data_IF_805328097643
#
_entry.id   IF_805328097643
#
_cell.length_a   1.000
_cell.length_b   1.000
_cell.length_c   1.000
_cell.angle_alpha   90.00
_cell.angle_beta   90.00
_cell.angle_gamma   90.00
#
_symmetry.space_group_name_H-M   'P 1'
#
loop_
_entity.id
_entity.type
_entity.pdbx_description
1 polymer ?
#
# COMPACT_ATOMS: atom_id res chain seq x y z
N UNK A 1 -1.82 3.53 41.53
CA UNK A 1 -2.41 5.04 41.30
C UNK A 1 -2.72 4.40 39.70
N UNK A 2 -2.07 3.70 38.49
CA UNK A 2 -2.19 3.69 37.13
C UNK A 2 -3.77 2.97 37.07
N UNK A 3 -4.31 1.83 37.45
CA UNK A 3 -5.37 0.82 37.56
C UNK A 3 -6.78 1.81 37.81
N UNK A 4 -6.59 3.22 38.56
CA UNK A 4 -8.14 3.58 38.65
C UNK A 4 -7.63 4.95 37.43
N UNK A 5 -6.88 5.25 36.99
CA UNK A 5 -7.21 6.03 35.54
C UNK A 5 -7.02 5.08 34.61
N UNK A 6 -7.17 3.71 34.14
CA UNK A 6 -7.59 2.69 33.20
C UNK A 6 -8.88 2.58 33.44
N UNK A 7 -9.14 2.26 34.81
CA UNK A 7 -10.66 2.41 34.93
C UNK A 7 -11.66 3.59 34.74
N UNK A 8 -11.24 5.01 34.89
CA UNK A 8 -11.94 5.78 34.24
C UNK A 8 -11.73 6.14 32.59
N UNK A 9 -11.00 6.01 32.16
CA UNK A 9 -10.37 5.79 30.66
C UNK A 9 -12.00 4.88 30.15
N UNK A 10 -11.78 3.99 30.51
CA UNK A 10 -12.77 2.67 30.29
C UNK A 10 -14.18 3.19 30.55
N UNK A 11 -14.46 3.89 31.75
CA UNK A 11 -16.15 4.21 31.84
C UNK A 11 -16.46 5.81 31.12
N UNK A 12 -15.29 6.91 30.73
CA UNK A 12 -15.47 7.59 29.55
C UNK A 12 -15.61 7.00 28.37
N UNK A 13 -15.00 5.78 27.64
CA UNK A 13 -15.38 5.25 26.25
C UNK A 13 -16.44 4.49 26.24
N UNK A 14 -16.85 4.16 27.30
CA UNK A 14 -17.99 3.12 27.46
C UNK A 14 -19.34 4.55 27.40
N UNK A 15 -19.31 5.39 27.69
CA UNK A 15 -20.15 6.76 27.62
C UNK A 15 -19.96 7.17 26.20
N UNK A 16 -19.41 7.61 25.65
CA UNK A 16 -18.84 8.15 24.58
C UNK A 16 -19.10 6.63 23.25
N UNK A 17 -19.59 6.21 23.90
CA UNK A 17 -19.75 5.01 22.72
C UNK A 17 -20.65 4.84 22.16
N UNK A 18 -21.78 5.07 22.68
CA UNK A 18 -23.04 5.36 22.62
C UNK A 18 -23.49 7.04 21.47
N UNK A 19 -22.73 7.54 22.02
CA UNK A 19 -22.64 8.88 21.07
C UNK A 19 -22.37 9.00 19.71
N UNK A 20 -21.39 8.46 19.47
CA UNK A 20 -20.45 7.93 18.50
C UNK A 20 -21.07 6.97 17.71
N UNK A 21 -22.28 6.09 18.06
CA UNK A 21 -22.99 5.03 17.24
C UNK A 21 -23.88 5.48 16.79
N UNK A 22 -24.65 6.64 17.67
CA UNK A 22 -25.63 7.80 17.34
C UNK A 22 -25.61 8.62 15.95
N UNK A 23 -23.80 9.18 16.18
CA UNK A 23 -23.66 10.34 14.84
C UNK A 23 -23.18 9.52 13.52
N UNK A 24 -23.00 8.06 13.77
CA UNK A 24 -22.57 7.19 12.64
C UNK A 24 -23.58 7.03 12.23
N UNK A 25 -25.11 6.53 12.54
CA UNK A 25 -26.13 6.51 12.01
C UNK A 25 -26.65 7.27 11.47
N UNK A 26 -26.38 8.91 11.65
CA UNK A 26 -26.66 9.95 11.36
C UNK A 26 -26.21 10.15 10.07
N UNK A 27 -25.03 10.28 9.33
CA UNK A 27 -24.25 10.03 8.74
C UNK A 27 -24.21 9.40 7.48
N UNK A 28 -25.14 8.03 7.97
CA UNK A 28 -25.23 7.06 6.65
C UNK A 28 -26.30 6.96 6.81
N UNK A 29 -27.60 8.00 7.26
CA UNK A 29 -28.78 8.43 6.57
C UNK A 29 -28.82 9.39 5.74
N UNK A 30 -27.63 10.50 6.00
CA UNK A 30 -27.27 11.57 4.78
C UNK A 30 -26.96 11.46 3.68
N UNK A 31 -26.16 10.26 3.61
CA UNK A 31 -25.69 9.89 2.26
C UNK A 31 -26.65 9.59 1.38
N UNK A 32 -26.59 10.46 0.56
CA UNK A 32 -27.80 10.19 -0.47
C UNK A 32 -27.47 8.46 -1.17
N UNK A 33 -28.30 7.54 -0.90
CA UNK A 33 -28.54 6.83 -1.93
C UNK A 33 -28.25 6.58 -3.38
N UNK A 34 -26.99 6.90 -4.02
CA UNK A 34 -26.42 6.23 -5.23
C UNK A 34 -26.69 5.00 -5.24
N UNK A 35 -27.88 5.08 -6.03
CA UNK A 35 -27.81 3.65 -7.00
C UNK A 35 -29.53 3.56 -7.20
N UNK A 36 -30.34 4.84 -8.00
CA UNK A 36 -31.19 4.50 -8.73
C UNK A 36 -30.51 4.13 -9.56
N UNK A 37 -30.51 2.68 -10.40
CA UNK A 37 -30.11 2.13 -11.78
C UNK A 37 -29.97 3.20 -13.30
N UNK A 38 -30.08 4.09 -13.74
CA UNK A 38 -29.42 4.86 -14.85
C UNK A 38 -29.60 3.36 -15.98
N UNK A 39 -30.67 3.06 -16.35
CA UNK A 39 -30.93 2.15 -17.66
C UNK A 39 -30.00 3.15 -18.82
N UNK A 40 -28.27 2.90 -18.66
CA UNK A 40 -27.89 2.99 -20.02
C UNK A 40 -28.72 2.72 -20.96
N UNK A 41 -28.45 4.05 -22.25
CA UNK A 41 -28.98 3.71 -23.12
C UNK A 41 -28.19 2.76 -24.46
N UNK A 42 -28.42 2.24 -24.90
CA UNK A 42 -27.19 1.82 -25.99
C UNK A 42 -26.31 2.34 -27.18
N UNK A 43 -26.03 3.40 -26.70
CA UNK A 43 -25.38 4.47 -27.21
C UNK A 43 -24.38 4.87 -25.65
N UNK A 44 -24.80 5.19 -24.99
CA UNK A 44 -23.79 5.28 -23.64
C UNK A 44 -23.00 4.23 -23.46
N UNK A 45 -23.37 2.82 -23.61
CA UNK A 45 -22.98 1.47 -23.35
C UNK A 45 -21.80 1.81 -24.60
N UNK A 46 -22.08 1.43 -25.75
CA UNK A 46 -20.87 1.74 -26.98
C UNK A 46 -19.92 3.00 -26.44
N UNK A 47 -20.43 4.11 -26.03
CA UNK A 47 -19.30 5.10 -26.13
C UNK A 47 -18.62 4.28 -24.88
N UNK A 48 -18.77 3.63 -23.48
CA UNK A 48 -18.05 3.05 -22.70
C UNK A 48 -17.35 1.81 -23.16
N UNK A 49 -18.13 1.24 -24.00
CA UNK A 49 -16.94 -0.03 -24.61
C UNK A 49 -16.01 0.67 -25.57
N UNK A 50 -15.91 1.51 -26.57
CA UNK A 50 -15.11 2.29 -26.92
C UNK A 50 -14.31 2.89 -25.91
N UNK A 51 -14.62 3.76 -24.67
CA UNK A 51 -13.38 4.16 -23.95
C UNK A 51 -12.65 2.98 -23.15
N UNK A 52 -13.24 1.55 -22.97
CA UNK A 52 -12.48 0.20 -22.66
C UNK A 52 -11.60 -0.04 -23.54
N UNK A 53 -12.07 0.04 -25.12
CA UNK A 53 -10.99 -0.69 -25.92
C UNK A 53 -9.88 0.40 -26.26
N UNK A 54 -10.07 2.01 -25.73
CA UNK A 54 -8.54 3.03 -26.09
C UNK A 54 -7.83 2.15 -24.76
N UNK A 55 -7.70 1.47 -23.96
CA UNK A 55 -6.61 1.20 -23.52
C UNK A 55 -5.37 0.82 -24.78
N UNK A 56 -4.46 2.03 -24.85
CA UNK A 56 -3.76 1.50 -25.61
C UNK A 56 -3.11 0.27 -25.07
N UNK A 57 -2.78 -0.82 -25.95
CA UNK A 57 -1.57 -2.12 -25.31
C UNK A 57 -0.57 -0.86 -25.86
N UNK A 58 -0.57 -0.35 -25.21
CA UNK A 58 1.81 0.21 -25.45
C UNK A 58 2.52 -0.80 -24.83
N UNK A 59 3.03 -1.51 -25.83
CA UNK A 59 3.92 -2.45 -25.53
C UNK A 59 4.73 -1.80 -24.75
N UNK A 60 4.78 -1.87 -23.55
CA UNK A 60 4.93 -2.06 -22.66
C UNK A 60 6.86 -2.01 -22.24
N UNK A 61 7.19 -0.94 -22.49
CA UNK A 61 9.24 -0.66 -22.21
C UNK A 61 8.95 -0.36 -20.84
N UNK A 62 9.62 -1.20 -19.59
CA UNK A 62 10.21 -0.48 -18.37
C UNK A 62 11.07 0.62 -18.52
N UNK A 63 10.43 1.67 -18.01
CA UNK A 63 11.59 2.95 -18.57
C UNK A 63 13.18 2.00 -17.92
N UNK A 64 13.81 2.75 -18.90
CA UNK A 64 15.26 3.02 -18.84
C UNK A 64 15.85 2.76 -17.57
N UNK A 65 15.58 3.41 -16.75
CA UNK A 65 16.14 3.49 -15.11
C UNK A 65 16.10 2.00 -14.62
N UNK A 66 16.84 1.70 -13.78
CA UNK A 66 17.33 0.97 -12.71
C UNK A 66 17.59 1.74 -11.40
N UNK A 67 17.36 1.26 -10.64
CA UNK A 67 17.36 1.76 -9.41
C UNK A 67 17.96 0.48 -7.86
N UNK A 68 19.36 0.93 -7.55
CA UNK A 68 19.87 -0.15 -6.78
C UNK A 68 19.75 -0.02 -5.41
N UNK A 69 19.39 -0.19 -4.67
CA UNK A 69 19.12 -0.11 -3.07
C UNK A 69 20.22 -1.26 -2.78
N UNK A 70 21.53 -0.58 -2.23
CA UNK A 70 22.67 -1.40 -1.34
C UNK A 70 21.99 -1.35 0.06
N UNK A 71 22.22 -2.88 0.89
CA UNK A 71 21.93 -3.32 1.96
C UNK A 71 22.99 -3.60 2.68
N UNK A 72 24.38 -3.41 2.48
CA UNK A 72 26.06 -3.75 3.02
C UNK A 72 25.60 -3.38 4.13
N UNK A 73 24.77 -2.06 4.49
CA UNK A 73 24.88 -1.18 5.72
C UNK A 73 24.11 -1.86 7.29
N UNK A 74 23.05 -3.32 6.86
CA UNK A 74 22.48 -3.54 7.50
C UNK A 74 22.78 -4.10 9.13
N UNK A 75 24.24 -4.62 8.86
CA UNK A 75 25.19 -4.76 10.19
C UNK A 75 25.29 -3.80 11.13
N UNK A 76 25.19 -2.86 10.65
CA UNK A 76 25.61 -1.39 11.49
C UNK A 76 24.03 -0.84 12.03
N UNK A 77 23.27 -1.35 11.72
CA UNK A 77 21.84 -0.99 11.70
C UNK A 77 21.00 -1.67 13.19
N UNK A 78 20.37 -0.76 13.92
CA UNK A 78 19.74 -0.89 15.02
C UNK A 78 18.51 -1.94 14.35
N UNK A 79 18.16 -2.80 15.13
CA UNK A 79 16.77 -2.86 14.98
C UNK A 79 15.69 -2.32 14.59
N UNK A 80 15.49 -1.47 15.59
CA UNK A 80 14.31 -0.10 15.41
C UNK A 80 14.47 0.69 14.06
N UNK A 81 16.16 0.67 13.21
CA UNK A 81 15.89 1.75 12.33
C UNK A 81 16.06 0.67 10.95
N UNK A 82 16.66 -0.82 11.18
CA UNK A 82 15.48 -1.54 9.88
C UNK A 82 14.31 -2.14 9.82
N UNK A 83 13.87 -1.88 10.99
CA UNK A 83 12.60 -1.83 10.55
C UNK A 83 11.74 -0.45 9.79
N UNK A 84 12.40 0.64 10.48
CA UNK A 84 12.42 1.64 9.82
C UNK A 84 12.29 1.92 8.06
N UNK A 85 13.34 1.35 7.93
CA UNK A 85 13.81 0.99 6.39
C UNK A 85 12.78 0.32 5.71
N UNK A 86 12.43 -0.82 6.38
CA UNK A 86 11.78 -2.04 5.76
C UNK A 86 10.44 -1.54 5.18
N UNK A 87 10.06 -0.53 6.28
CA UNK A 87 8.56 0.15 5.96
C UNK A 87 9.10 1.00 4.82
N UNK A 88 10.12 1.71 4.73
CA UNK A 88 10.08 2.66 3.54
C UNK A 88 10.32 1.78 2.08
N UNK A 89 10.83 0.89 2.13
CA UNK A 89 10.89 -0.42 1.12
C UNK A 89 9.59 -0.81 0.48
N UNK A 90 9.02 -1.32 1.38
CA UNK A 90 7.10 -1.36 1.17
C UNK A 90 6.33 0.26 0.89
N UNK A 91 7.15 0.59 1.13
CA UNK A 91 6.45 2.43 0.51
C UNK A 91 6.53 2.49 -1.24
N UNK A 92 7.93 2.73 -1.21
CA UNK A 92 8.44 2.80 -2.50
C UNK A 92 8.46 1.41 -3.78
N UNK A 93 7.81 0.42 -2.56
CA UNK A 93 7.34 -1.25 -3.43
C UNK A 93 5.84 -1.07 -3.90
N UNK A 94 5.24 -0.18 -2.64
CA UNK A 94 3.54 -0.03 -3.31
C UNK A 94 3.77 1.33 -4.24
N UNK A 95 4.39 2.44 -4.35
CA UNK A 95 4.38 3.84 -5.00
C UNK A 95 4.81 3.35 -6.44
N UNK A 96 6.11 2.44 -6.55
CA UNK A 96 6.54 2.17 -7.96
C UNK A 96 5.37 1.46 -8.72
N UNK A 97 4.79 0.53 -7.91
CA UNK A 97 3.59 -0.19 -8.44
C UNK A 97 2.34 0.42 -8.91
N UNK A 98 2.21 1.89 -8.37
CA UNK A 98 0.64 2.51 -8.27
C UNK A 98 1.16 3.74 -10.16
N UNK A 99 2.53 3.70 -10.31
CA UNK A 99 3.00 3.91 -11.58
C UNK A 99 2.53 3.20 -13.16
N UNK A 100 2.04 4.10 -14.03
CA UNK A 100 2.55 3.39 -15.17
C UNK A 100 3.36 2.64 -15.71
N UNK A 101 3.57 1.41 -16.38
CA UNK A 101 4.22 0.61 -16.36
C UNK A 101 5.61 0.87 -17.24
N UNK A 102 5.10 2.18 -18.13
CA UNK A 102 6.57 2.93 -19.27
C UNK A 102 7.41 3.88 -17.89
N UNK A 103 6.45 4.08 -17.14
CA UNK A 103 7.69 4.74 -16.05
C UNK A 103 7.94 3.84 -14.54
N UNK A 104 7.69 2.64 -14.66
CA UNK A 104 7.88 2.05 -13.80
C UNK A 104 9.86 1.48 -13.80
N UNK A 105 10.23 1.97 -12.54
CA UNK A 105 11.58 1.88 -11.94
C UNK A 105 11.91 0.53 -12.06
N UNK A 106 12.84 -0.44 -12.41
CA UNK A 106 13.66 -1.23 -12.37
C UNK A 106 14.24 -1.38 -11.12
N UNK A 107 13.48 -1.43 -9.78
CA UNK A 107 14.13 -1.18 -8.39
C UNK A 107 14.75 -2.80 -8.09
N UNK A 108 16.03 -2.95 -7.79
CA UNK A 108 17.01 -4.32 -6.98
C UNK A 108 17.24 -3.75 -5.94
N UNK A 109 17.46 -4.74 -5.06
CA UNK A 109 17.90 -4.97 -4.00
C UNK A 109 19.43 -5.67 -4.06
N UNK A 110 20.45 -4.96 -3.09
CA UNK A 110 21.52 -5.71 -3.67
C UNK A 110 22.15 -6.28 -2.16
N UNK A 111 23.30 -6.70 -1.42
CA UNK A 111 23.92 -7.46 -0.64
C UNK A 111 23.05 -6.88 0.72
N UNK A 112 21.92 -7.95 0.30
CA UNK A 112 20.79 -8.65 1.34
C UNK A 112 21.22 -9.89 2.20
N UNK A 113 20.90 -9.66 3.11
CA UNK A 113 21.99 -10.52 4.25
C UNK A 113 20.65 -11.60 4.21
N UNK A 114 21.16 -13.19 3.98
CA UNK A 114 19.76 -14.10 3.83
C UNK A 114 18.99 -14.43 5.15
N UNK A 115 19.99 -13.96 6.45
CA UNK A 115 18.99 -14.36 7.92
C UNK A 115 19.20 -12.32 7.80
N UNK A 116 19.04 -11.81 7.00
CA UNK A 116 19.10 -10.33 7.65
C UNK A 116 17.83 -10.00 7.77
N UNK A 117 17.87 -8.95 9.41
CA UNK A 117 15.84 -8.45 9.55
C UNK A 117 15.33 -7.60 8.33
N UNK A 118 16.12 -6.99 7.44
CA UNK A 118 15.23 -6.25 6.35
C UNK A 118 14.82 -7.66 5.70
N UNK A 119 15.74 -8.57 5.16
CA UNK A 119 15.06 -10.27 4.41
C UNK A 119 13.52 -10.30 4.95
N UNK A 120 13.37 -10.97 6.20
CA UNK A 120 12.17 -10.93 6.88
C UNK A 120 11.50 -10.25 6.78
N UNK A 121 11.71 -8.78 6.39
CA UNK A 121 10.41 -7.81 6.30
C UNK A 121 10.07 -8.03 5.09
N UNK A 122 11.08 -8.16 3.84
CA UNK A 122 10.95 -8.14 2.76
C UNK A 122 9.49 -9.33 2.30
N UNK A 123 10.28 -10.75 2.32
CA UNK A 123 9.90 -12.12 2.06
C UNK A 123 8.28 -11.55 2.62
N UNK A 124 7.04 -10.99 3.02
CA UNK A 124 6.61 -10.74 3.46
C UNK A 124 5.55 -10.12 2.37
N UNK A 125 5.97 -9.29 1.33
CA UNK A 125 5.68 -8.41 0.40
C UNK A 125 5.98 -9.09 -1.08
N UNK A 126 6.09 -10.53 -1.08
CA UNK A 126 6.23 -11.32 -2.23
C UNK A 126 7.29 -10.27 -3.03
N UNK A 127 8.02 -9.52 -2.62
CA UNK A 127 8.81 -8.21 -3.23
C UNK A 127 10.59 -9.35 -4.34
N UNK A 128 10.19 -10.54 -4.37
CA UNK A 128 10.85 -11.50 -5.11
C UNK A 128 12.20 -11.35 -6.04
N UNK A 129 11.24 -10.46 -6.66
CA UNK A 129 11.68 -9.98 -8.01
C UNK A 129 12.43 -8.73 -7.70
N UNK A 130 12.27 -8.22 -6.55
CA UNK A 130 13.13 -7.11 -6.48
C UNK A 130 14.69 -7.48 -5.97
N UNK A 131 14.54 -8.81 -5.19
CA UNK A 131 16.18 -9.08 -4.54
C UNK A 131 16.49 -9.76 -5.78
N UNK A 132 18.42 -8.75 -5.83
CA UNK A 132 18.69 -9.59 -6.70
C UNK A 132 19.72 -11.24 -5.81
N UNK A 133 19.69 -12.32 -6.68
CA UNK A 133 20.36 -13.35 -6.30
C UNK A 133 21.63 -12.92 -6.29
N UNK A 134 22.21 -13.32 -4.91
CA UNK A 134 23.65 -13.51 -4.70
C UNK A 134 24.72 -13.77 -5.79
N UNK A 135 25.76 -13.19 -6.15
CA UNK A 135 26.60 -13.86 -6.89
C UNK A 135 26.69 -15.71 -6.35
N UNK A 136 26.53 -16.31 -6.72
CA UNK A 136 27.50 -17.68 -6.11
C UNK A 136 29.05 -17.59 -6.11
#
# INVERSE_FOLDING_TARGET
RNQFKKQMKLKAFQERKQEYKAQKKEFKKSKPKKKEARVYTDEEQREFQQLKLNRKINVVQPGALCVYIDCDWEVEMTEKECQGISKQLRICYSKNREYPAEHKAKMRITSLQSAGKINSFLADIRAENWICPSSS
#
